data_IF_337615424959
#
_entry.id   IF_337615424959
#
_cell.length_a   1.000
_cell.length_b   1.000
_cell.length_c   1.000
_cell.angle_alpha   90.00
_cell.angle_beta   90.00
_cell.angle_gamma   90.00
#
_symmetry.space_group_name_H-M   'P 1'
#
loop_
_entity.id
_entity.type
_entity.pdbx_description
1 polymer ?
#
# COMPACT_ATOMS: atom_id res chain seq x y z
N UNK A 1 -18.56 -20.60 8.06
CA UNK A 1 -17.36 -20.36 7.36
C UNK A 1 -16.45 -19.21 8.14
N UNK A 2 -15.08 -19.93 7.93
CA UNK A 2 -13.49 -19.05 8.58
C UNK A 2 -13.64 -17.91 7.57
N UNK A 3 -13.70 -16.51 8.21
CA UNK A 3 -13.53 -15.59 6.80
C UNK A 3 -12.01 -16.11 6.62
N UNK A 4 -11.72 -16.33 5.43
CA UNK A 4 -10.10 -15.99 5.01
C UNK A 4 -9.21 -14.96 5.60
N UNK A 5 -8.15 -15.16 5.83
CA UNK A 5 -7.26 -13.99 6.81
C UNK A 5 -6.59 -14.01 5.41
N UNK A 6 -6.81 -12.51 4.77
CA UNK A 6 -5.38 -12.25 4.34
C UNK A 6 -4.71 -10.99 4.83
N UNK A 7 -3.40 -11.20 4.21
CA UNK A 7 -2.48 -10.22 4.56
C UNK A 7 -2.37 -9.08 3.55
N UNK A 8 -2.12 -8.03 3.92
CA UNK A 8 -1.91 -6.67 3.19
C UNK A 8 -0.36 -6.67 3.69
N UNK A 9 0.27 -5.48 2.70
CA UNK A 9 1.68 -5.15 2.98
C UNK A 9 1.91 -3.64 2.00
N UNK A 10 2.63 -2.99 2.54
CA UNK A 10 3.07 -1.79 1.38
C UNK A 10 4.81 -1.32 1.91
N UNK A 11 5.41 -0.91 1.46
CA UNK A 11 6.82 -0.45 1.38
C UNK A 11 7.31 0.67 0.96
N UNK A 12 7.94 1.84 1.52
CA UNK A 12 8.01 3.14 1.25
C UNK A 12 9.31 2.88 1.36
N UNK A 13 9.73 3.14 -0.10
CA UNK A 13 11.05 3.81 -0.74
C UNK A 13 11.39 5.29 -0.78
N UNK A 14 13.01 5.17 -0.34
CA UNK A 14 13.33 7.15 -0.42
C UNK A 14 13.90 6.88 -1.79
N UNK A 15 14.32 8.36 -2.66
CA UNK A 15 14.48 8.62 -3.93
C UNK A 15 15.70 7.49 -4.40
N UNK A 16 16.56 6.90 -3.54
CA UNK A 16 17.72 5.70 -3.88
C UNK A 16 17.06 4.44 -3.57
N UNK A 17 15.93 4.21 -3.86
CA UNK A 17 15.61 2.99 -3.22
C UNK A 17 15.66 2.29 -2.58
N UNK A 18 15.84 2.82 -1.51
CA UNK A 18 16.07 2.08 -0.17
C UNK A 18 14.75 2.09 0.52
N UNK A 19 15.09 0.91 1.49
CA UNK A 19 13.70 0.73 2.32
C UNK A 19 13.94 1.81 3.36
N UNK A 20 12.88 2.53 3.64
CA UNK A 20 12.44 3.55 4.64
C UNK A 20 11.96 2.94 5.57
N UNK A 21 10.14 2.63 5.30
CA UNK A 21 9.46 1.77 6.43
C UNK A 21 8.67 0.98 5.50
N UNK A 22 8.39 -0.06 5.84
CA UNK A 22 7.66 -1.04 5.37
C UNK A 22 6.40 -1.45 6.57
N UNK A 23 5.11 -1.77 6.23
CA UNK A 23 4.03 -2.71 7.02
C UNK A 23 3.28 -3.81 6.20
N UNK A 24 2.62 -4.28 7.17
CA UNK A 24 1.77 -5.37 6.81
C UNK A 24 0.70 -5.16 8.02
N UNK A 25 -0.51 -6.26 7.32
CA UNK A 25 -1.86 -6.32 8.10
C UNK A 25 -2.19 -7.36 7.80
N UNK A 26 -2.67 -7.88 8.57
CA UNK A 26 -3.90 -9.11 7.71
C UNK A 26 -5.41 -8.70 8.42
N UNK A 27 -6.44 -8.75 7.43
CA UNK A 27 -7.28 -8.26 7.02
C UNK A 27 -8.18 -9.54 7.17
N UNK A 28 -9.76 -9.41 7.64
CA UNK A 28 -10.30 -10.64 7.04
C UNK A 28 -11.93 -9.87 6.10
N UNK A 29 -11.10 -9.32 5.21
CA UNK A 29 -12.08 -8.95 3.64
C UNK A 29 -11.68 -9.90 3.04
N UNK A 30 -12.83 -9.91 2.13
CA UNK A 30 -12.89 -11.23 0.78
C UNK A 30 -12.57 -10.32 -0.37
N UNK A 31 -13.05 -9.37 -0.50
CA UNK A 31 -13.31 -8.52 -1.76
C UNK A 31 -11.71 -7.92 -1.76
N UNK A 32 -11.13 -8.10 -3.20
CA UNK A 32 -9.72 -7.91 -3.73
C UNK A 32 -9.82 -6.05 -3.53
N UNK A 33 -10.77 -5.58 -4.02
CA UNK A 33 -10.20 -4.11 -4.58
C UNK A 33 -9.86 -3.65 -2.95
N UNK A 34 -11.42 -3.99 -2.35
CA UNK A 34 -11.72 -3.41 -0.85
C UNK A 34 -9.94 -3.58 -0.03
N UNK A 35 -9.65 -5.12 0.08
CA UNK A 35 -8.33 -5.04 0.45
C UNK A 35 -7.16 -4.21 -0.30
N UNK A 36 -7.21 -3.92 -1.15
CA UNK A 36 -6.20 -2.73 -1.98
C UNK A 36 -6.12 -1.33 -1.36
N UNK A 37 -7.89 -1.03 -1.23
CA UNK A 37 -8.04 0.70 -1.11
C UNK A 37 -7.60 0.45 0.56
N UNK A 38 -7.82 -0.62 1.54
CA UNK A 38 -7.67 -0.13 2.53
C UNK A 38 -6.08 -0.24 2.50
N UNK A 39 -5.06 -0.93 1.80
CA UNK A 39 -3.61 -1.01 2.38
C UNK A 39 -3.24 0.14 1.42
N UNK A 40 -3.68 0.92 0.02
CA UNK A 40 -3.26 2.81 0.01
C UNK A 40 -3.67 3.13 1.43
N UNK A 41 -5.08 2.81 2.29
CA UNK A 41 -5.14 4.20 2.87
C UNK A 41 -4.27 4.14 4.29
N UNK A 42 -3.56 2.95 4.66
CA UNK A 42 -2.77 2.87 6.01
C UNK A 42 -1.43 3.24 5.08
N UNK A 43 -0.91 3.07 3.95
CA UNK A 43 0.48 3.53 3.41
C UNK A 43 -0.14 5.11 3.54
N UNK A 44 -0.94 5.68 3.45
CA UNK A 44 -1.13 7.25 3.52
C UNK A 44 -1.03 8.07 5.03
N UNK A 45 -1.62 7.32 5.67
CA UNK A 45 -1.62 7.57 7.20
C UNK A 45 -0.24 7.39 7.75
N UNK A 46 0.28 6.41 7.37
CA UNK A 46 1.78 6.21 7.74
C UNK A 46 2.81 7.47 7.36
N UNK A 47 2.60 7.85 5.39
CA UNK A 47 3.27 8.25 5.30
C UNK A 47 3.44 9.67 5.67
N UNK A 48 2.37 9.66 6.05
CA UNK A 48 1.71 11.49 7.01
C UNK A 48 2.26 11.32 8.12
N UNK A 49 2.19 10.13 9.22
CA UNK A 49 2.81 9.86 10.73
C UNK A 49 4.49 10.33 10.30
N UNK A 50 5.23 9.59 9.48
CA UNK A 50 6.15 9.92 9.16
C UNK A 50 6.96 11.22 8.45
N UNK A 51 6.04 12.05 8.36
CA UNK A 51 6.74 13.20 7.64
C UNK A 51 7.04 13.56 6.53
N UNK A 52 6.30 12.45 5.46
CA UNK A 52 6.20 12.67 4.15
C UNK A 52 5.43 13.52 3.15
N UNK A 53 5.81 14.31 2.77
CA UNK A 53 4.81 15.09 2.15
C UNK A 53 5.13 15.15 0.78
N UNK A 54 6.23 14.71 -0.02
CA UNK A 54 6.02 14.16 -1.46
C UNK A 54 5.83 12.50 -1.46
N UNK A 55 4.99 12.28 -2.19
CA UNK A 55 4.68 10.79 -2.24
C UNK A 55 4.24 10.09 -3.77
N UNK A 56 4.66 9.16 -4.07
CA UNK A 56 4.00 8.48 -4.74
C UNK A 56 3.38 7.03 -4.74
N UNK A 57 2.20 6.75 -4.54
CA UNK A 57 1.58 5.42 -4.37
C UNK A 57 1.09 4.91 -5.31
N UNK A 58 2.46 3.50 -5.58
CA UNK A 58 2.50 2.74 -6.97
C UNK A 58 0.92 1.36 -6.37
N UNK A 59 0.46 0.97 -7.61
CA UNK A 59 -0.09 -0.38 -7.48
C UNK A 59 -0.61 -1.11 -8.58
N UNK A 60 -0.51 -2.65 -8.44
CA UNK A 60 -0.44 -3.43 -9.89
C UNK A 60 -1.96 -3.92 -10.12
N UNK A 61 -3.32 -2.62 -9.52
CA UNK A 61 -4.05 -2.48 -9.81
C UNK A 61 -4.63 -1.18 -10.58
N UNK A 62 -4.69 -1.76 -11.88
CA UNK A 62 -5.23 -0.78 -12.78
C UNK A 62 -6.47 0.34 -12.64
N UNK A 63 -7.05 -0.84 -12.12
CA UNK A 63 -8.91 -0.34 -11.72
C UNK A 63 -8.50 0.85 -10.66
N UNK A 64 -7.73 0.49 -9.76
CA UNK A 64 -7.56 1.92 -8.56
C UNK A 64 -7.53 2.90 -8.52
N UNK A 65 -6.24 2.50 -9.44
CA UNK A 65 -5.35 3.76 -10.13
C UNK A 65 -6.39 4.82 -10.76
N UNK A 66 -7.04 4.33 -11.69
CA UNK A 66 -7.50 5.10 -12.50
C UNK A 66 -8.89 5.60 -11.49
N UNK A 67 -9.56 4.68 -10.55
CA UNK A 67 -10.65 5.66 -9.51
C UNK A 67 -10.12 6.50 -8.93
N UNK A 68 -8.52 6.38 -8.43
CA UNK A 68 -7.99 7.57 -7.79
C UNK A 68 -7.55 8.66 -8.46
N UNK A 69 -7.38 8.44 -9.78
CA UNK A 69 -6.77 9.54 -10.68
C UNK A 69 -8.02 10.31 -11.19
N UNK A 70 -9.56 9.92 -11.54
CA UNK A 70 -10.20 10.54 -12.50
C UNK A 70 -11.93 11.21 -11.68
N UNK A 71 -11.18 11.18 -10.37
CA UNK A 71 -12.04 11.67 -9.31
C UNK A 71 -13.54 11.08 -9.15
N UNK A 72 -13.93 9.69 -10.02
CA UNK A 72 -14.52 8.65 -9.97
C UNK A 72 -15.15 8.60 -8.27
N UNK A 73 -14.20 8.68 -7.34
CA UNK A 73 -14.38 8.22 -5.53
C UNK A 73 -15.18 9.25 -5.25
N UNK A 74 -15.81 10.53 -5.63
CA UNK A 74 -16.77 11.11 -5.27
C UNK A 74 -18.30 10.93 -5.18
N UNK A 75 -18.44 9.80 -6.46
CA UNK A 75 -19.56 8.92 -6.42
C UNK A 75 -19.40 7.53 -5.73
N UNK A 76 -18.11 7.16 -5.46
CA UNK A 76 -17.72 5.73 -4.88
C UNK A 76 -19.09 5.57 -3.80
N UNK A 77 -19.19 4.58 -3.88
CA UNK A 77 -19.91 3.83 -2.28
C UNK A 77 -19.16 3.68 -1.43
N UNK A 78 -18.21 3.88 -1.41
CA UNK A 78 -16.72 2.72 -0.51
C UNK A 78 -16.04 3.67 0.49
N UNK A 79 -16.39 3.56 1.53
CA UNK A 79 -15.99 4.90 2.72
C UNK A 79 -14.49 5.29 2.56
N UNK A 80 -13.74 4.01 2.58
CA UNK A 80 -12.38 4.16 2.66
C UNK A 80 -11.58 4.77 1.32
N UNK A 81 -12.51 4.60 0.02
CA UNK A 81 -11.88 5.57 -1.03
C UNK A 81 -12.18 6.96 -0.60
N UNK A 82 -13.33 7.99 0.02
CA UNK A 82 -13.87 9.16 0.81
C UNK A 82 -12.97 9.16 1.42
N UNK A 83 -12.03 8.09 2.17
CA UNK A 83 -11.15 8.75 3.51
C UNK A 83 -9.62 8.72 2.37
N UNK A 84 -9.62 8.10 1.60
CA UNK A 84 -8.06 8.70 0.70
C UNK A 84 -8.45 9.91 0.16
N UNK A 85 -9.67 10.32 -0.21
CA UNK A 85 -9.46 11.18 -1.00
C UNK A 85 -9.47 12.40 0.19
N UNK A 86 -9.98 12.46 1.22
CA UNK A 86 -9.94 13.36 2.51
C UNK A 86 -8.03 13.92 2.52
N UNK A 87 -7.80 12.50 2.91
CA UNK A 87 -6.04 12.24 2.87
C UNK A 87 -5.46 12.77 1.74
N UNK A 88 -5.44 12.42 0.30
CA UNK A 88 -5.26 13.65 -0.91
C UNK A 88 -5.79 14.89 -0.76
N UNK A 89 -6.18 15.05 0.00
CA UNK A 89 -6.30 16.58 -0.01
C UNK A 89 -5.93 17.91 1.05
N UNK A 90 -4.89 16.74 1.58
CA UNK A 90 -4.08 17.55 2.62
C UNK A 90 -3.36 18.21 2.34
N UNK A 91 -1.97 18.95 3.41
CA UNK A 91 -0.84 19.94 2.31
C UNK A 91 0.13 19.05 2.03
N UNK A 92 0.07 17.87 1.24
CA UNK A 92 1.52 17.62 0.69
C UNK A 92 0.66 17.01 -0.76
N UNK A 93 2.15 16.62 -1.63
CA UNK A 93 1.93 16.52 -3.00
C UNK A 93 1.78 14.84 -3.49
N UNK A 94 0.49 14.11 -3.80
CA UNK A 94 0.54 12.91 -4.43
C UNK A 94 0.37 12.20 -5.38
N UNK A 95 0.62 11.12 -5.87
CA UNK A 95 0.69 10.88 -7.18
C UNK A 95 0.40 9.27 -7.27
N UNK A 96 -0.75 9.01 -8.07
CA UNK A 96 -1.03 7.77 -8.10
C UNK A 96 -0.44 7.34 -9.42
N UNK A 97 0.19 5.75 -9.70
CA UNK A 97 0.81 5.41 -10.66
C UNK A 97 0.33 3.86 -10.41
N UNK A 98 0.15 3.58 -11.36
CA UNK A 98 0.06 1.97 -12.31
C UNK A 98 1.22 1.08 -12.42
N UNK A 99 2.04 0.28 -12.01
CA UNK A 99 3.05 -0.69 -11.96
C UNK A 99 2.68 -1.99 -12.16
N UNK A 100 3.26 -2.42 -13.08
CA UNK A 100 3.57 -4.12 -13.43
C UNK A 100 3.63 -5.36 -12.10
N UNK A 101 2.98 -6.15 -11.66
CA UNK A 101 3.01 -6.98 -10.86
C UNK A 101 3.88 -7.46 -10.55
N UNK A 102 4.93 -7.72 -11.71
CA UNK A 102 6.14 -8.36 -11.52
C UNK A 102 7.69 -7.02 -10.56
N UNK A 103 6.83 -5.88 -10.94
CA UNK A 103 7.99 -4.53 -10.03
C UNK A 103 7.11 -4.61 -8.90
N UNK A 104 6.51 -5.69 -8.11
CA UNK A 104 5.78 -5.67 -6.54
C UNK A 104 6.28 -6.62 -5.98
N UNK A 105 6.76 -7.68 -6.36
CA UNK A 105 7.54 -8.91 -5.20
C UNK A 105 8.32 -8.85 -4.15
N UNK A 106 8.42 -7.27 -3.93
CA UNK A 106 9.13 -7.30 -2.15
C UNK A 106 7.69 -6.87 -1.46
N UNK A 107 6.97 -6.52 -2.07
CA UNK A 107 5.64 -6.44 -1.13
C UNK A 107 4.84 -7.87 -1.21
N UNK A 108 4.94 -8.55 -2.03
CA UNK A 108 4.19 -9.99 -1.85
C UNK A 108 4.86 -10.83 -0.76
N UNK A 109 6.62 -10.44 -0.70
CA UNK A 109 7.55 -10.80 0.00
C UNK A 109 7.23 -10.72 1.50
N UNK A 110 6.70 -9.57 1.45
CA UNK A 110 6.49 -9.18 3.00
C UNK A 110 5.08 -9.34 3.56
N UNK A 111 4.15 -9.54 2.59
CA UNK A 111 2.75 -10.07 2.92
C UNK A 111 2.52 -11.68 3.10
N UNK A 112 3.73 -12.57 3.00
CA UNK A 112 3.70 -13.95 3.09
C UNK A 112 4.14 -13.87 4.42
N UNK A 113 4.91 -13.52 5.12
CA UNK A 113 5.35 -13.41 6.37
C UNK A 113 4.02 -13.91 7.24
N UNK A 114 4.68 -14.97 8.54
CA UNK A 114 3.77 -15.32 9.99
C UNK A 114 2.39 -14.83 9.77
N UNK A 115 1.12 -15.25 10.15
CA UNK A 115 -0.31 -14.75 9.91
C UNK A 115 -0.10 -14.35 11.38
N UNK A 116 -0.05 -12.99 11.73
CA UNK A 116 -0.44 -12.38 13.09
C UNK A 116 -2.02 -12.18 13.00
N UNK A 117 -2.48 -11.18 13.87
CA UNK A 117 -3.79 -10.84 14.59
C UNK A 117 -4.41 -9.74 13.45
N UNK A 118 -5.45 -10.29 13.72
CA UNK A 118 -6.20 -9.51 12.16
C UNK A 118 -6.71 -7.98 12.47
N UNK A 119 -6.36 -7.34 11.39
CA UNK A 119 -6.22 -5.73 12.01
C UNK A 119 -5.71 -5.00 12.72
N UNK A 120 -4.49 -5.81 12.66
CA UNK A 120 -3.03 -5.07 13.54
C UNK A 120 -1.82 -4.47 12.33
N UNK A 121 -2.14 -3.62 12.63
CA UNK A 121 -0.97 -3.13 11.60
C UNK A 121 0.39 -3.32 12.33
N UNK A 122 1.52 -4.10 11.34
CA UNK A 122 2.77 -3.92 11.97
C UNK A 122 3.88 -3.12 10.88
N UNK A 123 4.39 -2.52 11.28
CA UNK A 123 5.44 -1.11 10.90
C UNK A 123 6.65 -2.30 11.28
N UNK A 124 7.75 -2.12 10.07
CA UNK A 124 9.42 -2.27 9.95
C UNK A 124 9.99 -1.30 9.66
N UNK A 125 10.75 -0.80 9.97
CA UNK A 125 11.78 0.27 10.05
C UNK A 125 13.16 -0.46 9.34
N UNK A 126 13.53 -1.77 9.60
CA UNK A 126 14.25 -2.45 8.59
C UNK A 126 13.58 -3.72 7.78
N UNK A 127 14.19 -3.88 6.24
CA UNK A 127 13.75 -4.98 5.76
C UNK A 127 13.68 -5.56 6.26
N UNK A 128 13.01 -6.97 6.48
CA UNK A 128 12.97 -8.37 7.67
C UNK A 128 14.11 -9.15 6.61
N UNK A 129 14.68 -9.66 7.31
CA UNK A 129 15.67 -10.59 6.68
C UNK A 129 15.24 -11.73 5.94
N UNK A 130 13.98 -12.09 5.59
CA UNK A 130 13.05 -12.67 4.66
C UNK A 130 12.99 -12.34 3.28
N UNK A 131 12.96 -10.63 3.17
CA UNK A 131 12.61 -9.81 2.14
C UNK A 131 13.83 -9.21 1.77
N UNK A 132 14.01 -9.86 0.01
CA UNK A 132 15.26 -9.97 -0.32
C UNK A 132 14.67 -8.00 -1.35
N UNK A 133 16.01 -7.15 -1.24
CA UNK A 133 15.37 -5.86 -1.46
C UNK A 133 16.68 -5.48 -2.62
N UNK A 134 17.16 -6.28 -3.21
CA UNK A 134 18.60 -6.12 -4.01
C UNK A 134 17.67 -6.25 -5.72
N UNK A 135 16.91 -6.75 -5.83
CA UNK A 135 16.35 -6.38 -7.13
C UNK A 135 15.41 -5.34 -7.31
N UNK A 136 15.57 -3.89 -7.65
CA UNK A 136 14.82 -3.13 -7.39
C UNK A 136 14.62 -2.29 -9.08
N UNK A 137 14.22 -2.40 -10.10
CA UNK A 137 14.01 -1.39 -10.77
C UNK A 137 12.78 -0.34 -10.87
N UNK A 138 13.08 1.26 -11.17
CA UNK A 138 11.83 1.90 -10.95
C UNK A 138 12.22 2.55 -9.91
N UNK A 139 12.46 4.33 -9.33
CA UNK A 139 13.19 4.66 -8.24
C UNK A 139 11.94 5.09 -7.32
N UNK A 140 11.88 5.57 -5.82
CA UNK A 140 11.34 6.46 -5.33
C UNK A 140 10.12 5.90 -5.18
N UNK A 141 9.38 4.53 -4.43
CA UNK A 141 8.01 4.47 -4.51
C UNK A 141 7.57 3.77 -3.30
N UNK A 142 6.21 3.88 -2.89
CA UNK A 142 5.55 3.64 -1.72
C UNK A 142 4.26 2.18 -2.39
N UNK A 143 5.25 0.64 -2.75
CA UNK A 143 4.24 -0.01 -3.88
C UNK A 143 3.53 -0.93 -2.20
N UNK A 144 2.14 -1.22 -2.68
CA UNK A 144 1.34 -1.99 -2.30
C UNK A 144 0.62 -3.20 -2.95
N UNK A 145 0.83 -4.92 -2.50
CA UNK A 145 0.44 -5.56 -3.07
C UNK A 145 -0.08 -7.11 -2.16
N UNK A 146 -0.99 -7.49 -3.07
CA UNK A 146 -1.63 -8.78 -2.49
C UNK A 146 -1.06 -10.05 -2.81
N UNK A 147 -0.86 -11.15 -1.97
CA UNK A 147 -0.29 -12.27 -2.44
C UNK A 147 -0.69 -13.29 -3.04
#
# INVERSE_FOLDING_TARGET
MSKLKVAVAGVMRGPSRGWLVGFRMITSMSDIFNIEVKAVLEGLKLAWDRGFRQIEVESDNSFLINVLQNDLAVVSSIDEIRLILDWYSKDWQVKFRYIQRDSNKVVDQLAKMDRGRVNCLVIHEDPPHSVNCERFAGGGYSSINNG
#
